data_IF_474626016605
#
_entry.id   IF_474626016605
#
_cell.length_a   1.000
_cell.length_b   1.000
_cell.length_c   1.000
_cell.angle_alpha   90.00
_cell.angle_beta   90.00
_cell.angle_gamma   90.00
#
_symmetry.space_group_name_H-M   'P 1'
#
loop_
_entity.id
_entity.type
_entity.pdbx_description
1 polymer ?
#
# COMPACT_ATOMS: atom_id res chain seq x y z
N UNK A 1 57.01 -12.99 2.15
CA UNK A 1 56.54 -12.32 2.89
C UNK A 1 55.27 -11.64 2.84
N UNK A 2 54.28 -11.42 3.41
CA UNK A 2 53.54 -10.78 3.47
C UNK A 2 52.11 -11.15 1.89
N UNK A 3 51.32 -11.48 2.30
CA UNK A 3 50.02 -12.53 3.08
C UNK A 3 48.88 -12.33 2.50
N UNK A 4 48.28 -13.60 2.43
CA UNK A 4 47.05 -13.77 1.61
C UNK A 4 45.75 -13.64 2.49
N UNK A 5 45.59 -12.67 1.81
CA UNK A 5 43.93 -12.09 2.41
C UNK A 5 42.92 -13.16 1.81
N UNK A 6 42.39 -13.82 2.89
CA UNK A 6 41.45 -14.83 2.71
C UNK A 6 39.91 -14.16 2.12
N UNK A 7 39.79 -14.58 1.52
CA UNK A 7 38.34 -14.68 0.40
C UNK A 7 37.03 -15.28 1.62
N UNK A 8 36.35 -14.53 2.18
CA UNK A 8 35.51 -14.73 3.25
C UNK A 8 34.70 -15.94 2.38
N UNK A 9 34.59 -17.16 2.73
CA UNK A 9 33.98 -18.66 2.37
C UNK A 9 32.16 -18.01 2.71
N UNK A 10 31.77 -17.40 1.36
CA UNK A 10 30.27 -17.69 1.33
C UNK A 10 29.43 -18.96 1.52
N UNK A 11 29.07 -19.24 2.83
CA UNK A 11 28.13 -20.25 3.05
C UNK A 11 27.05 -20.36 2.01
N UNK A 12 27.02 -20.67 1.32
CA UNK A 12 26.16 -20.13 -0.14
C UNK A 12 25.17 -21.38 -0.01
N UNK A 13 24.89 -21.63 1.21
CA UNK A 13 23.10 -22.42 1.43
C UNK A 13 22.35 -22.12 -0.11
N UNK A 14 21.95 -23.01 -1.09
CA UNK A 14 20.47 -22.07 -1.75
C UNK A 14 19.28 -21.83 -0.48
N UNK A 15 19.11 -20.62 -1.52
CA UNK A 15 18.54 -19.50 -0.38
C UNK A 15 17.14 -19.42 -1.94
N UNK A 16 16.39 -20.73 -2.42
CA UNK A 16 15.26 -20.69 -2.60
C UNK A 16 13.91 -19.48 -2.45
N UNK A 17 14.06 -18.91 -1.11
CA UNK A 17 12.71 -17.79 -0.49
C UNK A 17 13.22 -16.43 -1.08
N UNK A 18 14.73 -16.52 -1.92
CA UNK A 18 15.01 -14.60 -2.92
C UNK A 18 14.33 -14.99 -4.20
N UNK A 19 14.19 -16.14 -4.47
CA UNK A 19 13.44 -15.42 -5.66
C UNK A 19 11.74 -15.70 -5.75
N UNK A 20 10.91 -15.62 -4.53
CA UNK A 20 9.85 -15.55 -4.28
C UNK A 20 9.55 -14.23 -3.82
N UNK A 21 10.16 -13.29 -4.40
CA UNK A 21 9.82 -11.94 -4.42
C UNK A 21 8.42 -11.46 -5.32
N UNK A 22 7.41 -12.19 -5.42
CA UNK A 22 5.82 -12.38 -5.86
C UNK A 22 4.78 -12.22 -4.99
N UNK A 23 5.62 -12.85 -3.50
CA UNK A 23 4.38 -13.64 -3.01
C UNK A 23 4.67 -12.12 -1.42
N UNK A 24 5.37 -11.40 -1.40
CA UNK A 24 5.65 -10.29 -0.02
C UNK A 24 6.43 -9.76 -0.88
N UNK A 25 5.77 -8.05 -0.10
CA UNK A 25 6.45 -6.64 -0.19
C UNK A 25 6.00 -6.40 1.20
N UNK A 26 6.66 -5.24 1.47
CA UNK A 26 6.75 -4.39 2.60
C UNK A 26 6.73 -2.92 2.50
N UNK A 27 5.85 -3.06 0.88
CA UNK A 27 5.87 -1.45 0.68
C UNK A 27 4.35 -0.99 0.98
N UNK A 28 3.94 -0.62 2.37
CA UNK A 28 3.17 -0.64 3.11
C UNK A 28 3.25 0.15 4.60
N UNK A 29 3.03 1.15 5.12
CA UNK A 29 2.54 2.25 5.93
C UNK A 29 2.55 1.29 7.38
N UNK A 30 3.70 1.74 7.98
CA UNK A 30 3.93 1.07 9.19
C UNK A 30 4.96 -0.17 9.10
N UNK A 31 5.85 -0.84 8.16
CA UNK A 31 6.52 -2.05 7.68
C UNK A 31 7.46 -1.61 7.51
N UNK A 32 8.20 0.14 7.74
CA UNK A 32 9.45 -0.03 7.82
C UNK A 32 10.40 -0.53 9.07
N UNK A 33 11.63 -1.15 8.58
CA UNK A 33 12.50 -1.82 9.36
C UNK A 33 12.09 -2.99 9.31
N UNK A 34 11.03 -3.57 9.09
CA UNK A 34 10.68 -5.43 8.64
C UNK A 34 12.02 -5.91 8.54
N UNK A 35 12.31 -7.15 8.79
CA UNK A 35 13.13 -8.00 7.98
C UNK A 35 12.19 -9.17 7.31
N UNK A 36 12.65 -8.78 5.65
CA UNK A 36 12.12 -9.17 4.76
C UNK A 36 12.36 -10.46 4.17
N UNK A 37 13.81 -10.97 4.43
CA UNK A 37 14.44 -12.20 4.34
C UNK A 37 13.69 -13.09 5.43
N UNK A 38 13.68 -12.69 6.47
CA UNK A 38 12.78 -13.64 7.43
C UNK A 38 11.49 -13.92 7.31
N UNK A 39 10.57 -12.36 6.89
CA UNK A 39 9.29 -13.08 6.30
C UNK A 39 9.36 -14.12 4.76
N UNK A 40 9.65 -13.59 4.13
CA UNK A 40 10.14 -14.44 3.06
C UNK A 40 10.12 -15.90 2.68
N UNK A 41 10.92 -15.82 3.84
CA UNK A 41 11.64 -17.59 3.87
C UNK A 41 10.27 -18.16 4.62
N UNK A 42 9.45 -17.33 6.00
CA UNK A 42 8.17 -18.33 6.30
C UNK A 42 7.58 -18.37 5.56
N UNK A 43 7.64 -17.36 4.54
CA UNK A 43 5.91 -17.48 3.61
C UNK A 43 6.28 -18.83 2.88
N UNK A 44 7.57 -18.87 2.41
CA UNK A 44 8.26 -19.89 1.67
C UNK A 44 8.03 -21.32 2.05
N UNK A 45 8.11 -21.17 3.66
CA UNK A 45 8.39 -22.72 4.23
C UNK A 45 7.07 -23.14 3.87
N UNK A 46 5.98 -22.24 4.63
CA UNK A 46 4.45 -22.34 4.60
C UNK A 46 4.11 -22.49 3.40
N UNK A 47 4.86 -22.11 2.16
CA UNK A 47 3.69 -22.51 0.92
C UNK A 47 4.32 -23.64 0.15
N UNK A 48 5.17 -23.55 -0.03
CA UNK A 48 6.06 -25.11 -0.40
C UNK A 48 5.25 -25.99 -0.10
N UNK A 49 5.44 -26.97 -1.28
CA UNK A 49 4.42 -27.72 -1.91
C UNK A 49 2.83 -28.18 -1.71
N UNK A 50 2.03 -26.99 -1.70
CA UNK A 50 0.69 -26.54 -1.66
C UNK A 50 0.66 -26.02 -3.38
N UNK A 51 -0.76 -26.44 -3.83
CA UNK A 51 -1.21 -26.46 -5.07
C UNK A 51 -1.31 -24.65 -5.27
N UNK A 52 -1.29 -23.49 -4.27
CA UNK A 52 -0.93 -22.17 -4.54
C UNK A 52 0.52 -22.07 -4.96
N UNK A 53 1.54 -22.89 -4.44
CA UNK A 53 2.64 -22.19 -4.40
C UNK A 53 2.74 -22.76 -6.10
N UNK A 54 2.57 -23.88 -6.58
CA UNK A 54 2.65 -24.51 -8.00
C UNK A 54 2.23 -23.42 -8.70
N UNK A 55 0.97 -23.16 -8.67
CA UNK A 55 0.24 -21.99 -9.18
C UNK A 55 1.24 -20.60 -9.18
N UNK A 56 1.57 -20.33 -8.31
CA UNK A 56 2.55 -19.39 -8.07
C UNK A 56 4.11 -19.70 -9.04
N UNK A 57 4.58 -20.32 -8.67
CA UNK A 57 5.37 -20.72 -9.59
C UNK A 57 5.29 -20.85 -11.36
N UNK A 58 4.06 -20.67 -11.60
CA UNK A 58 3.61 -21.35 -13.22
C UNK A 58 3.42 -19.62 -13.57
N UNK A 59 2.87 -18.89 -12.80
CA UNK A 59 2.74 -17.59 -12.72
C UNK A 59 4.00 -16.55 -12.93
N UNK A 60 4.95 -16.95 -12.45
CA UNK A 60 6.43 -16.41 -12.31
C UNK A 60 6.61 -17.00 -13.46
N UNK A 61 7.11 -18.34 -14.17
CA UNK A 61 7.73 -18.96 -15.10
C UNK A 61 6.93 -17.85 -16.42
N UNK A 62 5.48 -17.68 -16.73
CA UNK A 62 4.76 -16.54 -17.46
C UNK A 62 5.00 -15.35 -17.48
N UNK A 63 5.44 -14.86 -16.43
CA UNK A 63 5.83 -13.54 -16.14
C UNK A 63 7.42 -13.58 -16.59
N UNK A 64 8.15 -14.20 -16.54
CA UNK A 64 9.98 -14.53 -17.08
C UNK A 64 9.70 -14.58 -18.64
N UNK A 65 8.71 -15.59 -19.14
CA UNK A 65 8.64 -15.71 -20.79
C UNK A 65 8.13 -14.44 -21.12
N UNK A 66 7.36 -13.75 -20.92
CA UNK A 66 6.79 -12.17 -21.37
C UNK A 66 8.66 -11.30 -21.26
N UNK A 67 8.52 -11.14 -19.79
CA UNK A 67 10.42 -10.16 -19.72
C UNK A 67 11.42 -10.54 -20.70
N UNK A 68 11.50 -11.85 -20.79
CA UNK A 68 12.46 -12.00 -21.85
C UNK A 68 11.84 -11.75 -23.57
N UNK A 69 10.55 -12.35 -23.57
CA UNK A 69 10.18 -11.86 -25.27
C UNK A 69 10.09 -10.52 -25.18
N UNK A 70 9.93 -9.19 -24.53
CA UNK A 70 10.02 -7.55 -24.34
C UNK A 70 11.32 -7.39 -24.30
N UNK A 71 12.26 -7.87 -23.77
CA UNK A 71 13.50 -7.52 -23.80
C UNK A 71 14.36 -8.58 -25.76
N UNK A 72 13.60 -9.34 -26.25
CA UNK A 72 14.24 -9.65 -27.46
C UNK A 72 13.27 -9.05 -28.61
N UNK A 73 12.35 -8.54 -28.09
CA UNK A 73 11.55 -7.24 -28.82
C UNK A 73 12.77 -6.09 -29.40
N UNK A 74 12.66 -5.54 -27.79
CA UNK A 74 14.04 -4.36 -27.76
C UNK A 74 14.88 -4.17 -27.88
N UNK A 75 15.95 -5.48 -28.03
CA UNK A 75 16.90 -5.44 -28.10
C UNK A 75 16.48 -5.70 -30.36
N UNK A 76 15.78 -5.47 -30.78
CA UNK A 76 15.85 -5.45 -32.52
C UNK A 76 15.63 -4.28 -32.68
N UNK A 77 15.16 -3.34 -31.39
CA UNK A 77 14.93 -1.84 -32.14
C UNK A 77 16.43 -1.30 -32.50
N UNK A 78 16.14 -0.63 -33.66
CA UNK A 78 17.44 0.01 -34.16
C UNK A 78 17.79 1.89 -33.73
N UNK A 79 18.01 2.02 -33.83
CA UNK A 79 18.69 3.67 -33.63
C UNK A 79 17.90 4.01 -34.16
N UNK A 80 17.53 4.10 -35.34
CA UNK A 80 15.94 4.59 -36.39
C UNK A 80 14.74 4.46 -35.74
N UNK A 81 14.39 3.60 -35.30
CA UNK A 81 13.41 3.11 -34.61
C UNK A 81 13.15 4.09 -33.43
N UNK A 82 14.15 3.65 -32.55
CA UNK A 82 14.13 4.64 -31.67
C UNK A 82 13.72 5.98 -31.44
N UNK A 83 14.56 6.61 -32.28
CA UNK A 83 14.77 8.21 -32.99
C UNK A 83 13.34 8.35 -33.22
N UNK A 84 12.29 7.76 -34.10
CA UNK A 84 11.08 7.68 -34.40
C UNK A 84 10.32 7.68 -32.94
N UNK A 85 10.35 6.94 -32.52
CA UNK A 85 9.28 6.82 -31.04
C UNK A 85 9.90 7.90 -29.69
N UNK A 86 11.14 8.62 -30.15
CA UNK A 86 11.61 10.03 -28.77
C UNK A 86 10.67 10.38 -29.39
N UNK A 87 10.76 11.21 -30.80
CA UNK A 87 10.06 12.24 -31.43
C UNK A 87 8.53 11.90 -30.99
N UNK A 88 7.92 10.79 -31.27
CA UNK A 88 6.23 10.66 -30.96
C UNK A 88 6.31 10.92 -29.55
N UNK A 89 7.01 10.39 -28.58
CA UNK A 89 6.77 10.52 -26.99
C UNK A 89 7.29 12.40 -26.58
N UNK A 90 8.00 12.44 -27.34
CA UNK A 90 8.64 13.89 -26.99
C UNK A 90 7.41 15.15 -27.84
N UNK A 91 6.82 14.74 -28.80
CA UNK A 91 5.65 15.35 -29.50
C UNK A 91 4.23 15.18 -28.13
N UNK A 92 4.34 13.91 -27.11
CA UNK A 92 3.35 13.86 -26.77
C UNK A 92 3.68 14.68 -25.29
N UNK A 93 4.65 14.70 -24.63
CA UNK A 93 4.74 15.00 -23.41
C UNK A 93 4.53 16.66 -23.65
N UNK A 94 5.23 17.56 -24.77
CA UNK A 94 4.44 18.57 -24.79
C UNK A 94 3.34 19.18 -24.96
N UNK A 95 2.20 18.33 -25.62
CA UNK A 95 0.94 18.14 -25.78
C UNK A 95 0.84 17.83 -24.03
N UNK A 96 0.67 17.00 -23.50
CA UNK A 96 0.46 17.21 -21.82
C UNK A 96 1.19 17.97 -20.96
N UNK A 97 2.03 18.96 -21.46
CA UNK A 97 2.84 19.94 -20.24
C UNK A 97 2.06 21.12 -20.96
N UNK A 98 1.88 21.46 -21.92
CA UNK A 98 0.69 22.28 -22.39
C UNK A 98 -0.82 22.67 -21.88
N UNK A 99 -1.13 21.43 -21.49
CA UNK A 99 -2.38 20.78 -21.07
C UNK A 99 -2.26 20.45 -19.42
N UNK A 100 -1.09 20.93 -18.77
CA UNK A 100 -1.26 20.53 -17.64
C UNK A 100 -1.77 21.43 -16.42
N UNK A 101 -2.71 21.31 -15.99
CA UNK A 101 -3.72 21.94 -14.72
C UNK A 101 -3.50 22.23 -13.63
N UNK A 102 -2.45 22.88 -12.99
CA UNK A 102 -2.42 23.17 -11.56
C UNK A 102 -3.02 23.69 -10.73
N UNK A 103 -4.30 24.35 -11.27
CA UNK A 103 -5.39 25.44 -10.66
C UNK A 103 -6.10 24.40 -9.68
N UNK A 104 -6.41 23.15 -9.19
CA UNK A 104 -6.79 22.80 -8.67
C UNK A 104 -6.06 21.81 -7.37
N UNK A 105 -6.66 22.00 -6.14
CA UNK A 105 -5.99 21.48 -5.03
C UNK A 105 -7.14 20.31 -4.76
N UNK A 106 -6.51 19.21 -4.87
CA UNK A 106 -7.09 17.78 -4.59
C UNK A 106 -6.43 17.45 -2.93
N UNK A 107 -7.27 16.99 -2.69
CA UNK A 107 -7.25 16.18 -1.19
C UNK A 107 -7.23 14.73 -1.05
N UNK A 108 -6.28 13.19 -1.07
CA UNK A 108 -6.83 12.32 -0.69
C UNK A 108 -6.60 12.13 0.86
N UNK A 109 -8.02 11.43 1.50
CA UNK A 109 -8.07 10.75 2.45
C UNK A 109 -7.95 9.50 2.73
N UNK A 110 -7.20 8.75 3.75
CA UNK A 110 -7.09 7.23 3.69
C UNK A 110 -7.25 7.05 5.29
N UNK A 111 -7.97 6.39 5.99
CA UNK A 111 -8.48 5.95 7.28
C UNK A 111 -7.15 4.96 7.46
N UNK A 112 -6.50 5.33 8.81
CA UNK A 112 -5.31 4.66 9.30
C UNK A 112 -5.58 3.03 9.71
N UNK A 113 -5.21 1.73 8.97
CA UNK A 113 -5.56 0.51 9.55
C UNK A 113 -7.18 0.47 9.54
N UNK A 114 -7.76 0.88 8.68
CA UNK A 114 -9.36 1.14 9.62
C UNK A 114 -10.19 -0.16 9.97
N UNK A 115 -10.09 -1.10 9.65
CA UNK A 115 -11.05 -2.13 9.95
C UNK A 115 -10.04 -2.39 11.54
N UNK A 116 -8.95 -2.24 11.99
CA UNK A 116 -8.29 -3.18 13.04
C UNK A 116 -8.24 -1.78 13.98
N UNK A 117 -8.38 -0.50 13.48
CA UNK A 117 -8.73 0.97 14.33
C UNK A 117 -10.06 0.93 15.06
N UNK A 118 -10.90 0.54 13.59
CA UNK A 118 -12.08 0.39 14.30
C UNK A 118 -12.63 -1.04 15.27
N UNK A 119 -12.06 -2.00 15.18
CA UNK A 119 -12.46 -3.64 16.34
C UNK A 119 -11.48 -2.79 17.45
N UNK A 120 -10.34 -1.60 17.89
CA UNK A 120 -9.72 -1.45 18.81
C UNK A 120 -10.32 -0.26 19.68
N UNK A 121 -11.27 0.24 19.27
CA UNK A 121 -11.89 1.56 19.30
C UNK A 121 -13.26 0.82 20.15
N UNK A 122 -14.07 -0.50 19.44
CA UNK A 122 -14.73 -0.63 19.88
C UNK A 122 -14.72 -1.88 21.27
N UNK A 123 -13.06 -2.26 21.26
CA UNK A 123 -13.07 -3.32 22.56
C UNK A 123 -11.57 -2.72 22.82
N UNK A 124 -11.25 -1.96 23.82
CA UNK A 124 -10.04 -1.06 24.38
C UNK A 124 -8.60 -2.02 24.77
N UNK A 125 -9.23 -3.29 25.52
CA UNK A 125 -8.39 -4.47 25.63
C UNK A 125 -7.64 -5.25 24.10
N UNK A 126 -7.78 -3.95 23.24
CA UNK A 126 -6.98 -4.98 21.73
C UNK A 126 -5.97 -3.94 21.69
N UNK A 127 -6.03 -2.65 22.63
CA UNK A 127 -4.96 -1.73 22.38
C UNK A 127 -3.63 -2.04 22.41
N UNK A 128 -2.66 -1.82 21.70
CA UNK A 128 -0.97 -2.28 21.39
C UNK A 128 -1.08 -3.22 21.23
N UNK A 129 -1.87 -4.11 21.34
CA UNK A 129 -1.65 -5.39 20.66
C UNK A 129 -1.38 -5.54 19.15
N UNK A 130 -0.70 -6.53 19.21
CA UNK A 130 -0.68 -7.00 17.25
C UNK A 130 -2.16 -7.68 16.72
N UNK A 131 -2.83 -7.03 16.08
CA UNK A 131 -4.43 -7.29 15.86
C UNK A 131 -4.37 -7.98 14.29
N UNK A 132 -5.09 -8.73 13.64
CA UNK A 132 -5.22 -8.80 12.33
C UNK A 132 -7.11 -8.93 12.20
N UNK A 133 -7.92 -8.60 11.35
CA UNK A 133 -9.08 -8.60 10.95
C UNK A 133 -9.15 -9.46 10.10
N UNK A 134 -9.83 -10.71 9.68
CA UNK A 134 -10.25 -11.47 8.92
C UNK A 134 -10.08 -13.15 9.55
N UNK A 135 -9.59 -14.00 8.97
CA UNK A 135 -9.87 -15.10 9.44
C UNK A 135 -8.60 -15.92 8.91
N UNK A 136 -8.21 -17.18 9.51
CA UNK A 136 -7.30 -18.16 9.31
C UNK A 136 -6.89 -18.28 7.64
N UNK A 137 -7.85 -18.17 6.79
CA UNK A 137 -7.86 -18.05 5.39
C UNK A 137 -7.05 -16.72 5.01
N UNK A 138 -8.02 -15.51 5.48
CA UNK A 138 -7.13 -14.49 4.76
C UNK A 138 -6.99 -13.37 5.56
N UNK A 139 -6.46 -12.14 5.92
CA UNK A 139 -6.26 -11.11 6.45
C UNK A 139 -6.90 -10.05 5.86
N UNK A 140 -7.80 -9.87 6.20
CA UNK A 140 -8.54 -8.64 5.22
C UNK A 140 -7.68 -7.15 5.57
N UNK A 141 -7.41 -6.74 6.95
CA UNK A 141 -6.18 -5.77 7.64
C UNK A 141 -5.51 -5.90 8.97
N UNK A 142 -4.45 -5.34 9.04
CA UNK A 142 -3.48 -6.02 10.40
C UNK A 142 -3.32 -4.44 10.88
N UNK A 143 -3.15 -4.39 12.31
CA UNK A 143 -2.82 -3.32 13.01
C UNK A 143 -1.30 -2.89 12.98
N UNK A 144 -0.98 -1.82 13.24
CA UNK A 144 0.71 -1.32 12.94
C UNK A 144 1.52 -2.21 13.64
N UNK A 145 1.09 -2.47 14.87
CA UNK A 145 1.57 -3.21 16.29
C UNK A 145 2.06 -4.83 14.91
N UNK A 146 0.89 -5.64 14.67
CA UNK A 146 1.18 -6.46 13.85
C UNK A 146 1.91 -6.12 12.65
N UNK A 147 1.98 -5.23 11.52
CA UNK A 147 2.75 -4.92 10.42
C UNK A 147 3.94 -5.04 10.93
N UNK A 148 4.76 -4.63 12.28
CA UNK A 148 6.14 -4.59 12.42
C UNK A 148 6.66 -5.85 12.38
N UNK A 149 5.97 -7.09 12.63
CA UNK A 149 6.11 -8.37 12.25
C UNK A 149 6.15 -8.89 11.15
N UNK A 150 6.16 -7.97 9.88
CA UNK A 150 5.67 -8.65 8.63
C UNK A 150 4.40 -8.83 8.61
N UNK A 151 3.11 -8.67 8.96
CA UNK A 151 1.81 -9.02 8.98
C UNK A 151 0.95 -8.02 8.42
N UNK A 152 0.37 -8.43 6.84
CA UNK A 152 -0.18 -7.61 6.45
C UNK A 152 -1.62 -7.63 5.63
N UNK A 153 -2.36 -7.35 4.88
CA UNK A 153 -3.18 -7.55 4.49
C UNK A 153 -3.14 -8.45 3.10
N UNK A 154 -4.01 -9.65 2.73
CA UNK A 154 -3.90 -10.11 1.57
C UNK A 154 -3.05 -11.66 2.09
N UNK A 155 -2.44 -11.51 3.64
CA UNK A 155 -1.94 -12.61 3.86
C UNK A 155 -2.70 -13.57 4.72
N UNK A 156 -2.62 -14.84 4.38
CA UNK A 156 -3.49 -16.53 4.65
C UNK A 156 -3.22 -15.75 6.19
N UNK A 157 -3.69 -15.96 7.44
CA UNK A 157 -3.51 -15.96 8.43
C UNK A 157 -2.93 -16.74 9.25
N UNK A 158 -2.78 -18.05 8.89
CA UNK A 158 -2.02 -18.93 9.21
C UNK A 158 -0.30 -18.96 9.50
N UNK A 159 -0.10 -17.94 8.25
CA UNK A 159 0.92 -17.58 7.87
C UNK A 159 1.37 -16.05 8.87
N UNK A 160 0.21 -15.44 9.00
CA UNK A 160 0.16 -14.19 10.00
C UNK A 160 0.77 -14.81 11.77
N UNK A 161 -0.12 -15.59 11.95
CA UNK A 161 0.39 -16.78 12.79
C UNK A 161 2.06 -16.95 12.99
N UNK A 162 2.16 -17.70 12.06
CA UNK A 162 3.91 -18.01 12.37
C UNK A 162 4.65 -16.80 12.63
N UNK A 163 4.65 -16.08 11.46
CA UNK A 163 5.38 -14.45 11.86
C UNK A 163 5.02 -14.01 13.16
N UNK A 164 4.23 -14.04 13.76
CA UNK A 164 3.13 -13.27 15.32
C UNK A 164 2.57 -14.45 16.08
N UNK A 165 3.10 -15.02 16.99
CA UNK A 165 2.32 -16.12 18.01
C UNK A 165 1.19 -15.02 18.67
N UNK A 166 1.66 -14.04 18.97
CA UNK A 166 0.89 -13.02 19.74
C UNK A 166 -0.08 -12.68 19.30
N UNK A 167 -0.27 -13.07 18.10
CA UNK A 167 -1.23 -12.46 17.09
C UNK A 167 -3.02 -12.89 17.27
N UNK A 168 -3.47 -11.69 17.17
CA UNK A 168 -4.96 -11.73 17.71
C UNK A 168 -5.51 -11.03 16.64
N UNK A 169 -6.69 -12.53 16.06
CA UNK A 169 -7.93 -12.14 15.44
C UNK A 169 -8.84 -12.18 15.65
N UNK A 170 -9.48 -11.38 15.18
CA UNK A 170 -11.21 -10.73 15.52
C UNK A 170 -12.09 -10.59 13.58
N UNK A 171 -12.87 -11.47 13.85
CA UNK A 171 -13.84 -11.40 12.71
C UNK A 171 -14.35 -10.24 12.02
N UNK A 172 -14.01 -9.77 10.75
CA UNK A 172 -14.90 -8.58 9.88
C UNK A 172 -15.98 -8.26 10.61
N UNK A 173 -16.44 -6.86 11.04
CA UNK A 173 -17.83 -6.26 11.24
C UNK A 173 -18.18 -5.28 10.06
N UNK A 174 -18.68 -5.98 8.68
CA UNK A 174 -18.80 -4.79 7.57
C UNK A 174 -19.90 -3.94 8.38
N UNK A 175 -20.93 -4.18 8.97
CA UNK A 175 -22.03 -3.22 9.70
C UNK A 175 -21.34 -2.06 10.00
N UNK A 176 -20.51 -2.29 11.16
CA UNK A 176 -19.31 -1.41 11.75
C UNK A 176 -19.14 -0.93 10.96
N UNK A 177 -17.92 -1.26 10.25
CA UNK A 177 -17.38 -0.22 9.27
C UNK A 177 -17.87 0.23 8.54
N UNK A 178 -19.07 0.17 7.69
CA UNK A 178 -19.70 0.84 6.93
C UNK A 178 -20.37 2.15 7.61
N UNK A 179 -20.82 1.82 9.38
CA UNK A 179 -21.03 3.07 10.09
C UNK A 179 -20.04 3.78 9.90
N UNK A 180 -18.87 3.30 10.73
CA UNK A 180 -17.72 4.50 11.05
C UNK A 180 -17.52 5.62 9.61
N UNK A 181 -17.09 4.78 8.30
CA UNK A 181 -16.72 5.31 6.71
C UNK A 181 -18.05 6.74 6.59
N UNK A 182 -19.56 5.84 7.00
CA UNK A 182 -20.35 7.02 7.50
C UNK A 182 -20.20 8.05 7.83
N UNK A 183 -19.65 8.47 9.42
CA UNK A 183 -19.40 9.21 9.95
C UNK A 183 -18.03 9.78 9.34
N UNK A 184 -16.84 9.28 8.92
CA UNK A 184 -15.85 10.10 8.15
C UNK A 184 -16.46 10.72 6.71
N UNK A 185 -17.53 10.05 6.09
CA UNK A 185 -17.74 11.04 4.60
C UNK A 185 -19.10 11.88 4.80
N UNK A 186 -19.40 11.91 6.41
CA UNK A 186 -20.13 13.55 6.88
C UNK A 186 -19.48 14.35 6.92
N UNK A 187 -17.95 14.78 7.44
CA UNK A 187 -16.79 15.02 7.52
C UNK A 187 -16.75 15.69 6.25
N UNK A 188 -15.95 14.82 5.13
CA UNK A 188 -15.93 14.98 3.80
C UNK A 188 -16.41 15.71 3.07
N UNK A 189 -18.22 15.79 3.31
CA UNK A 189 -19.00 16.32 2.64
C UNK A 189 -19.02 17.96 3.10
N UNK A 190 -18.45 18.43 4.36
CA UNK A 190 -18.04 19.73 4.58
C UNK A 190 -17.38 20.29 3.97
N UNK A 191 -16.11 19.61 3.49
CA UNK A 191 -15.10 20.17 2.70
C UNK A 191 -15.42 19.97 0.83
N UNK A 192 -15.93 19.34 -0.16
CA UNK A 192 -16.52 18.54 -0.90
C UNK A 192 -17.89 17.55 -0.82
N UNK A 193 -19.21 18.61 -1.18
CA UNK A 193 -20.32 18.02 -1.26
C UNK A 193 -20.55 16.85 -2.54
N UNK A 194 -19.16 17.40 -3.77
CA UNK A 194 -19.71 15.80 -4.55
C UNK A 194 -17.86 15.01 -4.71
N UNK A 195 -17.45 14.86 -2.97
CA UNK A 195 -16.23 13.98 -2.85
C UNK A 195 -16.50 12.58 -3.71
N UNK A 196 -15.16 12.13 -4.06
CA UNK A 196 -15.62 10.68 -4.54
C UNK A 196 -14.69 9.82 -3.92
N UNK A 197 -15.81 8.62 -2.96
CA UNK A 197 -14.95 7.65 -2.25
C UNK A 197 -14.90 6.34 -3.23
N UNK A 198 -13.36 6.42 -3.09
CA UNK A 198 -12.53 4.86 -3.79
C UNK A 198 -13.28 3.73 -2.68
N UNK A 199 -13.57 3.70 -1.37
CA UNK A 199 -13.54 2.61 -0.56
C UNK A 199 -14.24 2.60 0.43
N UNK A 200 -14.41 2.31 1.79
CA UNK A 200 -14.80 2.25 2.98
C UNK A 200 -14.06 3.47 3.72
N UNK A 201 -12.62 3.39 3.46
CA UNK A 201 -11.63 4.02 4.37
C UNK A 201 -10.95 5.25 3.00
N UNK A 202 -10.97 5.09 1.85
CA UNK A 202 -10.84 5.83 0.69
C UNK A 202 -11.90 7.53 0.61
N UNK A 203 -11.32 8.53 0.04
CA UNK A 203 -11.70 9.42 -0.41
C UNK A 203 -10.54 10.33 -1.47
N UNK A 204 -11.22 10.61 -2.34
CA UNK A 204 -10.69 12.17 -3.38
C UNK A 204 -11.65 13.34 -2.86
N UNK A 205 -11.02 14.33 -2.50
CA UNK A 205 -11.92 15.61 -2.25
C UNK A 205 -11.89 16.84 -3.50
N UNK A 206 -11.89 17.51 -4.27
CA UNK A 206 -11.48 19.25 -4.61
C UNK A 206 -12.23 19.85 -3.41
N UNK A 207 -10.86 20.49 -2.67
CA UNK A 207 -11.23 21.55 -1.96
C UNK A 207 -10.64 22.85 -2.06
N UNK A 208 -10.50 23.01 -3.68
CA UNK A 208 -10.16 24.51 -4.37
C UNK A 208 -10.77 25.40 -3.98
N UNK A 209 -12.30 24.81 -4.02
CA UNK A 209 -13.31 26.50 -3.78
C UNK A 209 -13.11 26.78 -2.18
N UNK A 210 -12.97 25.78 -1.20
CA UNK A 210 -12.72 25.85 0.24
C UNK A 210 -11.71 26.76 0.49
N UNK A 211 -10.23 26.69 -0.30
CA UNK A 211 -9.52 27.46 -0.03
C UNK A 211 -9.02 28.62 -0.14
N UNK A 212 -9.79 28.94 -1.40
CA UNK A 212 -10.00 30.25 -1.99
C UNK A 212 -11.29 31.12 -1.32
N UNK A 213 -12.47 30.80 -0.77
CA UNK A 213 -12.71 31.34 -0.07
C UNK A 213 -12.99 31.41 1.58
N UNK A 214 -12.07 30.36 1.98
CA UNK A 214 -11.53 30.73 3.83
C UNK A 214 -9.72 31.59 3.52
N UNK A 215 -9.33 31.86 2.35
CA UNK A 215 -7.93 32.01 2.19
C UNK A 215 -6.88 31.40 3.06
N UNK A 216 -7.19 29.95 3.39
CA UNK A 216 -6.34 29.00 3.65
C UNK A 216 -5.69 27.95 2.85
N UNK A 217 -4.43 26.96 3.06
CA UNK A 217 -3.99 26.42 2.46
C UNK A 217 -4.54 24.93 2.54
N UNK A 218 -3.82 24.18 1.30
CA UNK A 218 -4.71 23.02 1.70
C UNK A 218 -4.43 22.05 2.47
N UNK A 219 -2.73 22.31 2.94
CA UNK A 219 -2.25 21.81 4.26
C UNK A 219 -3.22 21.60 5.55
N UNK A 220 -3.36 23.36 6.18
CA UNK A 220 -4.15 23.38 6.46
C UNK A 220 -5.76 22.74 6.92
N UNK A 221 -6.46 22.64 5.50
CA UNK A 221 -7.81 22.37 5.46
C UNK A 221 -7.43 20.85 5.53
N UNK A 222 -6.30 20.23 5.07
CA UNK A 222 -5.74 18.56 5.67
C UNK A 222 -5.92 18.69 6.84
N UNK A 223 -5.88 19.48 7.62
CA UNK A 223 -4.99 19.09 9.30
C UNK A 223 -6.65 19.65 9.71
N UNK A 224 -7.47 20.45 9.78
CA UNK A 224 -8.78 20.43 10.12
C UNK A 224 -9.78 19.19 10.05
N UNK A 225 -9.39 18.73 8.64
CA UNK A 225 -10.16 17.53 8.42
C UNK A 225 -9.60 16.31 8.97
N UNK A 226 -8.44 15.97 9.07
CA UNK A 226 -8.35 15.02 10.15
C UNK A 226 -8.66 15.21 11.43
N UNK A 227 -8.52 16.09 12.26
CA UNK A 227 -9.19 16.76 13.13
C UNK A 227 -10.52 16.07 13.40
N UNK A 228 -10.81 16.35 12.45
CA UNK A 228 -12.95 16.54 12.37
C UNK A 228 -13.31 15.06 11.89
N UNK A 229 -12.41 14.27 11.49
CA UNK A 229 -12.64 12.98 11.15
C UNK A 229 -11.98 12.27 12.63
N UNK A 230 -11.57 12.92 13.95
CA UNK A 230 -10.69 12.13 15.03
C UNK A 230 -11.66 12.78 15.88
N UNK A 231 -12.42 13.79 15.88
CA UNK A 231 -13.71 14.31 16.53
C UNK A 231 -14.57 13.10 16.18
N UNK A 232 -15.13 13.28 15.43
CA UNK A 232 -16.30 12.40 14.78
C UNK A 232 -16.58 10.90 15.25
N UNK A 233 -15.59 10.50 14.68
CA UNK A 233 -15.51 9.21 14.88
C UNK A 233 -14.20 8.02 15.94
N UNK A 234 -13.41 9.29 16.49
CA UNK A 234 -12.36 9.01 17.20
C UNK A 234 -11.32 7.94 16.64
N UNK A 235 -11.48 7.95 15.32
CA UNK A 235 -10.42 7.37 14.34
C UNK A 235 -9.69 8.38 13.73
N UNK A 236 -8.30 8.08 13.24
CA UNK A 236 -7.34 8.65 12.53
C UNK A 236 -7.02 7.99 11.51
N UNK A 237 -7.05 9.16 10.40
CA UNK A 237 -6.44 9.01 9.05
C UNK A 237 -5.17 10.14 8.40
N UNK A 238 -4.80 9.62 7.52
CA UNK A 238 -3.67 10.42 6.38
C UNK A 238 -4.30 10.99 5.24
N UNK A 239 -3.66 12.00 5.37
CA UNK A 239 -4.36 12.94 4.12
C UNK A 239 -3.09 14.06 3.15
N UNK A 240 -3.49 13.36 1.57
CA UNK A 240 -2.01 14.25 1.19
C UNK A 240 -2.98 14.90 0.06
N UNK A 241 -2.53 16.08 0.13
CA UNK A 241 -2.71 17.06 -0.59
C UNK A 241 -2.07 17.44 -1.85
N UNK A 242 -2.33 17.67 -3.24
CA UNK A 242 -1.80 17.95 -4.53
C UNK A 242 -2.11 18.75 -5.54
N UNK A 243 -1.78 18.64 -6.65
CA UNK A 243 -2.43 19.42 -7.74
C UNK A 243 -3.67 18.61 -8.74
N UNK A 244 -3.33 17.09 -8.43
CA UNK A 244 -4.06 16.29 -8.60
C UNK A 244 -3.95 14.93 -7.87
N UNK A 245 -5.28 14.28 -8.35
CA UNK A 245 -5.41 12.84 -7.71
C UNK A 245 -4.42 11.88 -7.46
N UNK A 246 -3.47 11.39 -8.36
CA UNK A 246 -2.36 10.74 -8.41
C UNK A 246 -1.67 10.76 -7.81
N UNK A 247 -1.21 12.22 -7.47
CA UNK A 247 0.19 12.74 -6.73
C UNK A 247 -0.86 12.92 -5.17
N UNK A 248 -2.12 13.03 -4.89
CA UNK A 248 -2.50 13.48 -3.54
C UNK A 248 -2.46 11.76 -3.34
N UNK A 249 -2.87 10.92 -3.89
CA UNK A 249 -2.62 9.41 -3.64
C UNK A 249 -1.69 9.06 -2.97
N UNK A 250 -0.75 9.13 -3.79
CA UNK A 250 0.98 9.18 -3.15
C UNK A 250 1.26 10.09 -2.00
N UNK A 251 1.08 10.64 -1.88
CA UNK A 251 1.38 11.52 -0.64
C UNK A 251 0.86 11.38 0.76
N UNK A 252 -0.47 10.62 0.85
CA UNK A 252 -1.24 10.33 1.84
C UNK A 252 -0.67 8.82 2.23
#
# INVERSE_FOLDING_TARGET
MSSAAGTPSDGGGDRPWQSYHTAYTNAKAGMEGVDKEKVQKVIYEMSKGSKYFENEQKKETITKLKIEHLRAQCAKLTDNDISHFQKVAEKKILELEASRDLSKIWLHTDMDAFYAAVETLENPSLKGKPLAVGSMSMIATASYEARKFGVRAAMPGFIGCKLCPDLVFVRPNFERYSHYSGLARKVFQRYDPNFFATSLDEAYLDITEVCIERGITGEEVASELRDAVHQETGLTCSAGVAPNRMIAKVRA
#
